data_IF_168426917467
#
_entry.id   IF_168426917467
#
_cell.length_a   1.000
_cell.length_b   1.000
_cell.length_c   1.000
_cell.angle_alpha   90.00
_cell.angle_beta   90.00
_cell.angle_gamma   90.00
#
_symmetry.space_group_name_H-M   'P 1'
#
loop_
_entity.id
_entity.type
_entity.pdbx_description
1 polymer ?
#
# COMPACT_ATOMS: atom_id res chain seq x y z
N UNK A 1 -23.21 13.77 9.91
CA UNK A 1 -23.82 13.02 9.25
C UNK A 1 -23.59 14.17 7.67
N UNK A 2 -22.58 13.89 6.36
CA UNK A 2 -22.42 14.82 5.42
C UNK A 2 -21.92 13.74 4.21
N UNK A 3 -23.02 13.34 3.31
CA UNK A 3 -22.90 12.44 2.42
C UNK A 3 -22.70 13.70 0.79
N UNK A 4 -21.35 14.17 0.61
CA UNK A 4 -20.93 14.81 0.01
C UNK A 4 -20.89 13.88 -1.32
N UNK A 5 -22.09 14.66 -2.69
CA UNK A 5 -22.21 13.88 -3.85
C UNK A 5 -20.43 13.95 -4.54
N UNK A 6 -19.78 13.03 -4.56
CA UNK A 6 -18.26 13.01 -4.85
C UNK A 6 -18.04 12.60 -6.62
N UNK A 7 -17.39 13.66 -6.88
CA UNK A 7 -17.46 13.63 -8.45
C UNK A 7 -16.50 12.50 -8.99
N UNK A 8 -16.53 11.51 -9.62
CA UNK A 8 -15.61 10.66 -10.44
C UNK A 8 -14.28 10.68 -10.37
N UNK A 9 -13.83 12.10 -10.08
CA UNK A 9 -12.30 12.16 -10.34
C UNK A 9 -11.77 12.24 -8.97
N UNK A 10 -12.66 12.67 -7.83
CA UNK A 10 -12.11 12.70 -6.60
C UNK A 10 -11.29 11.18 -6.20
N UNK A 11 -12.72 10.11 -6.16
CA UNK A 11 -12.31 9.04 -5.85
C UNK A 11 -11.10 8.34 -6.59
N UNK A 12 -10.40 8.65 -7.70
CA UNK A 12 -9.60 8.20 -8.65
C UNK A 12 -8.58 8.08 -7.97
N UNK A 13 -8.28 9.63 -7.44
CA UNK A 13 -7.30 10.04 -6.41
C UNK A 13 -7.14 9.49 -5.16
N UNK A 14 -7.89 9.64 -4.15
CA UNK A 14 -8.43 8.80 -3.18
C UNK A 14 -7.79 7.29 -3.11
N UNK A 15 -7.67 6.34 -4.10
CA UNK A 15 -7.59 5.34 -4.27
C UNK A 15 -5.96 5.75 -4.69
N UNK A 16 -5.32 6.42 -5.73
CA UNK A 16 -4.04 6.52 -5.96
C UNK A 16 -2.91 6.87 -4.39
N UNK A 17 -3.55 7.69 -4.00
CA UNK A 17 -3.35 8.42 -2.62
C UNK A 17 -3.03 7.05 -1.65
N UNK A 18 -3.79 6.18 -1.47
CA UNK A 18 -4.46 5.28 -0.53
C UNK A 18 -2.89 4.16 -1.09
N UNK A 19 -2.64 4.13 -2.62
CA UNK A 19 -1.62 3.16 -2.56
C UNK A 19 -0.69 3.71 -2.92
N UNK A 20 -0.18 4.97 -2.75
CA UNK A 20 1.10 5.72 -2.15
C UNK A 20 1.10 5.44 -1.12
N UNK A 21 0.39 5.77 -0.33
CA UNK A 21 0.68 5.45 1.41
C UNK A 21 0.47 3.92 1.91
N UNK A 22 0.36 3.09 1.33
CA UNK A 22 0.38 1.12 1.22
C UNK A 22 2.43 1.47 0.78
N UNK A 23 2.58 1.39 -0.24
CA UNK A 23 3.94 1.68 -1.17
C UNK A 23 5.11 2.34 -0.27
N UNK A 24 4.66 4.08 0.20
CA UNK A 24 5.92 4.00 1.22
C UNK A 24 6.21 3.57 2.59
N UNK A 25 5.10 2.69 3.14
CA UNK A 25 5.03 1.74 4.31
C UNK A 25 6.15 0.84 3.67
N UNK A 26 6.48 0.42 2.81
CA UNK A 26 7.00 -0.63 1.89
C UNK A 26 8.55 -0.29 1.88
N UNK A 27 8.89 0.77 1.58
CA UNK A 27 10.01 1.39 1.46
C UNK A 27 10.77 2.03 2.43
N UNK A 28 10.28 2.23 3.37
CA UNK A 28 10.93 2.22 5.02
C UNK A 28 11.96 1.28 4.88
N UNK A 29 12.64 1.54 5.73
CA UNK A 29 14.17 0.43 6.01
C UNK A 29 13.15 -0.77 6.40
N UNK A 30 13.43 -1.87 6.32
CA UNK A 30 13.10 -3.38 6.42
C UNK A 30 13.94 -3.85 7.47
N UNK A 31 14.87 -3.03 7.45
CA UNK A 31 16.16 -3.49 8.67
C UNK A 31 16.05 -2.45 9.80
N UNK A 32 14.99 -2.09 9.74
CA UNK A 32 14.86 -0.91 10.79
C UNK A 32 13.57 -1.09 11.97
N UNK A 33 13.23 -2.35 12.31
CA UNK A 33 12.00 -2.51 13.40
C UNK A 33 12.60 -1.34 14.74
N UNK A 34 12.09 -1.02 15.36
CA UNK A 34 12.59 -0.15 16.63
C UNK A 34 13.84 -1.22 17.82
N UNK A 35 13.44 -2.17 17.28
CA UNK A 35 14.28 -3.45 17.66
C UNK A 35 15.99 -3.25 17.04
N UNK A 36 15.92 -3.12 15.84
CA UNK A 36 17.05 -2.67 15.08
C UNK A 36 18.08 -1.59 15.25
N UNK A 37 17.03 -0.25 15.22
CA UNK A 37 17.49 0.71 15.57
C UNK A 37 17.95 0.93 16.94
N UNK A 38 17.50 0.45 17.85
CA UNK A 38 17.66 0.08 18.87
C UNK A 38 19.44 -0.71 19.41
N UNK A 39 18.78 -1.41 18.78
CA UNK A 39 20.56 -2.48 18.16
C UNK A 39 21.79 -1.73 18.20
N UNK A 40 21.17 -1.16 16.73
CA UNK A 40 22.25 0.00 16.15
C UNK A 40 22.95 1.18 17.06
N UNK A 41 21.77 1.60 17.38
CA UNK A 41 21.87 2.79 19.16
C UNK A 41 22.82 1.86 20.16
N UNK A 42 22.56 1.00 20.26
CA UNK A 42 23.10 0.32 21.15
C UNK A 42 24.63 -0.61 20.96
N UNK A 43 24.63 -0.64 19.82
CA UNK A 43 26.02 -0.90 19.61
C UNK A 43 27.05 0.38 19.08
N UNK A 44 26.42 1.73 19.22
CA UNK A 44 26.96 2.92 19.05
C UNK A 44 26.74 3.74 20.24
N UNK A 45 26.26 2.86 21.40
CA UNK A 45 26.86 3.06 22.65
C UNK A 45 25.55 4.21 23.34
N UNK A 46 24.72 4.34 22.45
CA UNK A 46 23.73 5.42 22.93
C UNK A 46 22.41 4.50 23.85
N UNK A 47 21.69 4.91 25.04
CA UNK A 47 20.75 3.68 25.39
C UNK A 47 19.71 4.82 25.34
N UNK A 48 18.68 4.36 24.65
CA UNK A 48 17.28 5.25 24.58
C UNK A 48 16.71 4.49 25.43
N UNK A 49 15.73 5.00 26.41
CA UNK A 49 14.28 4.92 27.35
C UNK A 49 13.11 4.73 26.80
N UNK A 50 12.18 3.70 26.30
CA UNK A 50 11.35 3.44 25.59
C UNK A 50 10.34 4.43 26.28
N UNK A 51 9.84 5.54 25.81
CA UNK A 51 8.75 6.62 25.58
C UNK A 51 7.37 5.59 24.75
N UNK A 52 6.84 5.15 25.55
CA UNK A 52 5.45 3.92 25.09
C UNK A 52 4.85 5.00 24.65
N UNK A 53 4.93 5.63 23.33
CA UNK A 53 3.95 6.30 22.41
C UNK A 53 2.71 5.71 21.96
N UNK A 54 1.64 5.07 22.48
CA UNK A 54 0.74 4.17 22.53
C UNK A 54 -0.28 5.52 21.78
N UNK A 55 0.09 6.27 21.51
CA UNK A 55 -0.19 7.56 20.39
C UNK A 55 -0.37 7.67 19.25
N UNK A 56 1.14 6.91 18.87
CA UNK A 56 1.65 6.61 17.29
C UNK A 56 1.19 6.26 16.36
N UNK A 57 0.42 4.95 16.77
CA UNK A 57 -0.34 4.16 16.30
C UNK A 57 -1.30 4.92 15.40
N UNK A 58 -2.14 5.86 16.14
CA UNK A 58 -3.74 6.84 14.94
C UNK A 58 -2.52 7.62 14.43
N UNK A 59 -1.98 8.47 14.84
CA UNK A 59 -1.52 8.86 13.74
C UNK A 59 -0.92 8.92 12.59
N UNK A 60 -0.29 7.21 12.01
CA UNK A 60 -0.10 7.01 11.09
C UNK A 60 -0.83 5.90 10.02
N UNK A 61 -2.67 6.27 10.76
CA UNK A 61 -3.33 5.42 10.06
C UNK A 61 -4.05 5.77 8.34
N UNK A 62 -4.12 5.56 7.63
CA UNK A 62 -4.90 6.04 6.19
C UNK A 62 -6.07 6.25 6.29
N UNK A 63 -6.65 7.08 6.22
CA UNK A 63 -8.54 7.36 6.13
C UNK A 63 -8.49 6.91 4.36
N UNK A 64 -9.38 5.19 4.31
CA UNK A 64 -10.02 5.32 2.94
C UNK A 64 -11.75 5.44 3.04
N UNK A 65 -11.89 6.19 1.99
CA UNK A 65 -13.32 6.24 1.72
C UNK A 65 -14.02 5.22 1.76
N UNK A 66 -15.19 5.15 1.77
CA UNK A 66 -15.95 4.11 2.08
C UNK A 66 -16.31 3.15 0.94
N UNK A 67 -16.68 3.89 -0.36
CA UNK A 67 -17.12 3.58 -1.84
C UNK A 67 -15.45 2.81 -2.54
N UNK A 68 -14.44 3.22 -1.92
CA UNK A 68 -13.20 2.78 -2.20
C UNK A 68 -12.61 1.46 -1.32
N UNK A 69 -13.08 1.31 -0.24
CA UNK A 69 -12.83 -0.19 0.68
C UNK A 69 -12.58 -1.38 0.18
N UNK A 70 -13.49 -1.58 -0.73
CA UNK A 70 -13.16 -2.65 -1.67
C UNK A 70 -12.57 -3.19 -2.22
N UNK A 71 -11.82 -1.90 -2.80
CA UNK A 71 -11.35 -1.97 -3.97
C UNK A 71 -9.52 -1.88 -3.44
N UNK A 72 -9.51 -1.20 -1.83
CA UNK A 72 -8.19 -1.57 -1.62
C UNK A 72 -8.55 -2.74 -0.44
N UNK A 73 -9.37 -3.20 -0.17
CA UNK A 73 -9.20 -4.43 0.33
C UNK A 73 -8.75 -5.63 -0.72
N UNK A 74 -9.24 -5.33 -1.85
CA UNK A 74 -8.69 -6.04 -2.57
C UNK A 74 -7.47 -6.18 -3.11
N UNK A 75 -7.15 -4.63 -3.74
CA UNK A 75 -5.67 -4.45 -4.05
C UNK A 75 -4.49 -5.28 -2.52
N UNK A 76 -5.17 -5.27 -1.42
CA UNK A 76 -4.38 -5.91 -0.60
C UNK A 76 -4.16 -7.24 -0.42
N UNK A 77 -5.22 -7.63 -0.96
CA UNK A 77 -5.43 -9.49 -1.12
C UNK A 77 -4.40 -9.81 -2.09
N UNK A 78 -4.18 -9.24 -2.99
CA UNK A 78 -3.39 -9.83 -4.03
C UNK A 78 -1.93 -9.16 -4.52
N UNK A 79 -1.54 -8.98 -3.28
CA UNK A 79 -0.21 -8.39 -2.90
C UNK A 79 1.12 -9.20 -3.43
N UNK A 80 0.35 -10.44 -3.50
CA UNK A 80 1.22 -12.49 -3.59
C UNK A 80 1.87 -11.69 -5.52
N UNK A 81 1.18 -10.74 -6.00
CA UNK A 81 0.90 -11.37 -7.53
C UNK A 81 1.94 -10.07 -8.01
N UNK A 82 2.43 -8.82 -7.66
CA UNK A 82 3.27 -8.28 -8.00
C UNK A 82 4.53 -9.51 -8.54
N UNK A 83 5.19 -8.70 -10.12
CA UNK A 83 5.98 -9.16 -11.10
C UNK A 83 7.42 -8.48 -10.32
N UNK A 84 8.40 -9.03 -10.37
CA UNK A 84 9.64 -8.15 -9.73
C UNK A 84 10.50 -8.75 -11.04
N UNK A 85 11.37 -7.83 -11.42
CA UNK A 85 12.59 -7.80 -12.18
C UNK A 85 13.70 -8.62 -11.79
N UNK A 86 14.06 -9.78 -11.88
CA UNK A 86 15.06 -10.74 -11.51
C UNK A 86 16.71 -10.43 -11.54
N UNK A 87 17.11 -9.39 -11.61
CA UNK A 87 18.19 -8.80 -12.04
C UNK A 87 18.19 -7.81 -11.19
N UNK A 88 17.32 -6.77 -10.79
CA UNK A 88 17.47 -5.29 -10.82
C UNK A 88 16.62 -5.48 -9.61
N UNK A 89 15.43 -5.88 -9.13
CA UNK A 89 14.66 -6.14 -8.32
C UNK A 89 13.41 -4.78 -8.69
N UNK A 90 13.45 -4.59 -9.66
CA UNK A 90 12.51 -3.42 -9.81
C UNK A 90 10.90 -3.98 -10.26
N UNK A 91 10.05 -3.37 -9.52
CA UNK A 91 8.77 -3.73 -9.53
C UNK A 91 8.04 -3.29 -10.54
N UNK A 92 7.77 -4.38 -11.52
CA UNK A 92 6.84 -4.52 -12.97
C UNK A 92 5.94 -3.89 -13.34
N UNK A 93 5.02 -4.40 -12.14
CA UNK A 93 3.53 -4.35 -11.81
C UNK A 93 2.67 -5.88 -11.91
N UNK A 94 1.84 -5.86 -11.72
CA UNK A 94 1.18 -6.61 -11.47
C UNK A 94 0.91 -8.19 -12.72
N UNK A 95 0.60 -9.47 -11.91
CA UNK A 95 0.74 -10.25 -12.92
C UNK A 95 -1.42 -10.48 -13.36
N UNK A 96 -1.41 -10.06 -14.67
CA UNK A 96 -3.09 -9.71 -14.76
C UNK A 96 -3.87 -11.17 -14.58
N UNK A 97 -2.95 -11.84 -15.32
CA UNK A 97 -3.70 -13.03 -15.01
C UNK A 97 -4.28 -13.71 -13.98
N UNK A 98 -3.12 -13.89 -12.96
CA UNK A 98 -3.51 -13.94 -11.54
C UNK A 98 -4.76 -13.00 -10.24
N UNK A 99 -4.67 -11.77 -11.46
CA UNK A 99 -5.27 -10.71 -10.63
C UNK A 99 -7.02 -11.31 -11.06
N UNK A 100 -7.16 -12.13 -12.21
CA UNK A 100 -8.39 -11.73 -12.90
C UNK A 100 -9.29 -13.35 -12.42
N UNK A 101 -7.81 -14.17 -11.98
CA UNK A 101 -8.35 -15.57 -10.92
C UNK A 101 -8.69 -14.96 -9.69
N UNK A 102 -7.80 -14.03 -8.74
CA UNK A 102 -8.46 -13.99 -7.77
C UNK A 102 -9.96 -13.35 -7.86
N UNK A 103 -10.58 -11.86 -8.85
CA UNK A 103 -11.48 -11.60 -9.03
C UNK A 103 -12.55 -12.36 -9.44
N UNK A 104 -12.26 -13.45 -9.96
CA UNK A 104 -13.15 -14.86 -9.94
C UNK A 104 -13.37 -15.68 -8.22
N UNK A 105 -12.57 -15.74 -8.14
CA UNK A 105 -12.60 -16.70 -6.80
C UNK A 105 -13.16 -16.05 -5.76
N UNK A 106 -13.08 -14.57 -5.61
CA UNK A 106 -13.47 -13.89 -4.63
C UNK A 106 -15.56 -13.41 -5.17
N UNK A 107 -16.14 -13.98 -6.32
CA UNK A 107 -17.11 -13.63 -6.85
C UNK A 107 -17.39 -12.32 -7.45
N UNK A 108 -16.37 -11.64 -7.90
CA UNK A 108 -16.56 -10.00 -8.19
C UNK A 108 -17.20 -9.72 -9.31
N UNK A 109 -18.39 -8.65 -8.95
CA UNK A 109 -19.38 -9.16 -9.64
C UNK A 109 -18.89 -7.91 -11.05
N UNK A 110 -18.26 -6.51 -10.80
CA UNK A 110 -17.90 -5.43 -11.77
C UNK A 110 -16.45 -5.33 -11.91
N UNK A 111 -15.65 -6.46 -12.47
CA UNK A 111 -14.96 -6.94 -12.96
C UNK A 111 -13.71 -5.66 -13.93
N UNK A 112 -14.59 -5.16 -14.73
CA UNK A 112 -14.32 -4.47 -15.31
C UNK A 112 -13.75 -2.71 -14.61
N UNK A 113 -15.12 -2.76 -14.16
CA UNK A 113 -14.69 -1.21 -12.73
C UNK A 113 -13.19 -1.68 -12.25
N UNK A 114 -13.24 -2.83 -11.29
CA UNK A 114 -12.35 -3.15 -10.06
C UNK A 114 -11.29 -2.96 -10.94
N UNK A 115 -11.09 -3.92 -12.08
CA UNK A 115 -9.77 -3.93 -12.83
C UNK A 115 -9.05 -2.49 -13.02
N UNK A 116 -9.96 -1.45 -13.63
CA UNK A 116 -9.77 0.19 -13.80
C UNK A 116 -9.20 0.62 -12.63
N UNK A 117 -9.96 0.61 -11.44
CA UNK A 117 -9.73 1.27 -10.12
C UNK A 117 -7.90 0.85 -9.80
N UNK A 118 -7.87 -0.47 -9.77
CA UNK A 118 -6.45 -1.49 -9.54
C UNK A 118 -5.39 -0.87 -10.60
N UNK A 119 -5.60 -0.93 -11.14
CA UNK A 119 -4.96 -0.30 -12.42
C UNK A 119 -4.16 1.33 -11.99
N UNK A 120 -4.98 2.27 -11.00
CA UNK A 120 -4.60 3.73 -10.83
C UNK A 120 -4.09 2.87 -9.45
N UNK A 121 -4.30 2.23 -8.64
CA UNK A 121 -3.39 1.77 -7.25
C UNK A 121 -1.87 1.24 -8.20
N UNK A 122 -2.00 0.30 -8.98
CA UNK A 122 -0.71 -0.10 -9.35
C UNK A 122 0.25 0.74 -9.85
N UNK A 123 -0.36 1.86 -10.79
CA UNK A 123 0.69 2.92 -11.46
C UNK A 123 0.98 4.00 -10.00
N UNK A 124 0.43 4.10 -9.16
CA UNK A 124 0.05 5.38 -8.46
C UNK A 124 1.56 4.52 -7.17
N UNK A 125 1.76 3.03 -6.86
CA UNK A 125 2.33 2.17 -6.18
C UNK A 125 3.50 2.14 -6.75
N UNK A 126 3.69 1.61 -7.80
CA UNK A 126 4.58 1.65 -9.01
C UNK A 126 6.16 2.96 -8.68
N UNK A 127 5.56 3.74 -8.69
CA UNK A 127 5.97 5.38 -8.59
C UNK A 127 7.08 5.69 -7.25
N UNK A 128 6.54 4.72 -6.21
CA UNK A 128 6.78 4.52 -4.62
C UNK A 128 7.62 3.90 -4.49
N UNK A 129 7.72 2.75 -4.97
CA UNK A 129 8.37 1.31 -4.97
C UNK A 129 9.64 1.51 -5.81
N UNK A 130 9.58 2.27 -7.04
CA UNK A 130 10.71 1.98 -8.11
C UNK A 130 11.24 3.46 -7.50
N UNK A 131 11.30 4.50 -6.26
CA UNK A 131 11.76 5.79 -6.61
C UNK A 131 12.92 5.68 -6.64
N UNK A 132 13.68 4.55 -5.95
CA UNK A 132 15.10 4.75 -5.04
C UNK A 132 16.23 3.33 -5.52
N UNK A 133 15.87 2.75 -6.80
CA UNK A 133 16.42 1.23 -6.87
C UNK A 133 17.38 1.80 -8.10
#
# INVERSE_FOLDING_TARGET
MLEGKFRKGGRSKKLADAARHWAAGQVGNPRAGPDEVEEDLRAFGITVEPEANEDAAEDNAFGVWKENVKTVEFFLSVLTQWRVHGMTGAILGFEYPGIVAAMAMNGIRNQKRLFADLRIMESAAMEILNRER
#
